data_IF_158636868843
#
_entry.id   IF_158636868843
#
_cell.length_a   1.000
_cell.length_b   1.000
_cell.length_c   1.000
_cell.angle_alpha   90.00
_cell.angle_beta   90.00
_cell.angle_gamma   90.00
#
_symmetry.space_group_name_H-M   'P 1'
#
loop_
_entity.id
_entity.type
_entity.pdbx_description
1 polymer ?
#
# COMPACT_ATOMS: atom_id res chain seq x y z
N UNK A 1 -16.23 15.11 0.24
CA UNK A 1 -14.59 15.56 0.35
C UNK A 1 -13.72 14.35 0.48
N UNK A 2 -13.30 13.95 -0.87
CA UNK A 2 -12.01 13.05 -0.66
C UNK A 2 -10.80 13.66 -0.46
N UNK A 3 -10.07 13.80 0.31
CA UNK A 3 -9.19 13.89 0.63
C UNK A 3 -8.43 13.27 0.82
N UNK A 4 -7.40 12.33 -0.23
CA UNK A 4 -6.46 11.70 -0.67
C UNK A 4 -5.73 11.83 -1.38
N UNK A 5 -4.48 12.78 -1.50
CA UNK A 5 -3.60 13.62 -2.23
C UNK A 5 -2.72 12.48 -2.54
N UNK A 6 -2.68 11.44 -1.80
CA UNK A 6 -1.17 10.67 -2.19
C UNK A 6 -0.08 11.87 -2.13
N UNK A 7 0.11 12.81 -1.54
CA UNK A 7 1.05 13.91 -2.03
C UNK A 7 2.35 13.72 -1.11
N UNK A 8 2.29 13.09 0.00
CA UNK A 8 3.47 12.79 1.26
C UNK A 8 3.67 11.20 1.59
N UNK A 9 4.68 10.87 1.78
CA UNK A 9 4.87 9.06 2.64
C UNK A 9 4.94 9.53 3.81
N UNK A 10 4.86 10.79 4.69
CA UNK A 10 4.73 10.92 5.48
C UNK A 10 3.32 11.57 6.24
N UNK A 11 2.90 11.06 7.60
CA UNK A 11 1.28 11.96 8.12
C UNK A 11 1.85 12.94 8.11
N UNK A 12 0.60 13.99 8.11
CA UNK A 12 0.34 15.46 8.05
C UNK A 12 -0.65 16.08 8.35
N UNK A 13 -0.87 17.37 9.00
CA UNK A 13 -1.99 18.27 8.80
C UNK A 13 -2.54 18.54 7.63
N UNK A 14 -3.95 18.70 7.70
CA UNK A 14 -4.14 18.82 6.28
C UNK A 14 -4.71 20.39 6.49
N UNK A 15 -4.27 21.12 4.85
CA UNK A 15 -4.79 22.24 5.01
C UNK A 15 -6.01 22.33 3.80
N UNK A 16 -6.82 23.01 4.67
CA UNK A 16 -8.07 23.73 3.79
C UNK A 16 -7.86 24.93 3.10
N UNK A 17 -7.74 25.47 2.33
CA UNK A 17 -7.57 26.69 1.99
C UNK A 17 -6.94 28.04 2.41
N UNK A 18 -5.50 27.10 2.73
CA UNK A 18 -4.78 28.23 3.32
C UNK A 18 -4.91 28.16 4.85
N UNK A 19 -5.51 26.87 5.42
CA UNK A 19 -5.41 27.16 6.89
C UNK A 19 -5.60 25.44 6.72
N UNK A 20 -4.17 25.86 7.84
CA UNK A 20 -4.03 24.18 8.42
C UNK A 20 -5.02 23.95 9.98
N UNK A 21 -5.58 22.83 9.53
CA UNK A 21 -6.12 21.98 10.55
C UNK A 21 -5.80 20.95 11.65
N UNK A 22 -6.86 20.55 12.27
CA UNK A 22 -6.41 19.77 13.33
C UNK A 22 -6.64 17.85 12.81
N UNK A 23 -6.73 18.18 11.69
CA UNK A 23 -7.26 16.79 10.90
C UNK A 23 -5.66 16.37 10.04
N UNK A 24 -5.17 14.95 11.29
CA UNK A 24 -4.28 14.74 10.42
C UNK A 24 -4.61 13.74 9.00
N UNK A 25 -4.18 13.63 7.93
CA UNK A 25 -4.01 12.87 7.10
C UNK A 25 -2.87 11.98 6.66
N UNK A 26 -3.57 10.87 6.37
CA UNK A 26 -2.62 9.29 6.70
C UNK A 26 -2.40 9.18 5.02
N UNK A 27 -1.45 9.57 4.15
CA UNK A 27 -1.39 8.94 2.69
C UNK A 27 -1.47 7.75 2.52
N UNK A 28 -2.82 7.35 1.32
CA UNK A 28 -2.95 6.18 1.07
C UNK A 28 -1.64 6.10 -0.48
N UNK A 29 -1.03 4.67 -1.21
CA UNK A 29 -0.82 4.56 -2.07
C UNK A 29 -1.33 3.60 -2.92
N UNK A 30 -1.62 3.74 -4.27
CA UNK A 30 -2.51 2.38 -4.89
C UNK A 30 -1.46 1.39 -5.20
N UNK A 31 -0.01 1.11 -4.93
CA UNK A 31 0.73 0.49 -5.48
C UNK A 31 1.15 -0.37 -4.13
N UNK A 32 0.53 -0.15 -3.36
CA UNK A 32 0.22 -0.39 -1.93
C UNK A 32 -0.90 -1.47 -1.64
N UNK A 33 -2.11 -1.22 -2.36
CA UNK A 33 -3.21 -1.98 -2.05
C UNK A 33 -3.30 -3.44 -3.19
N UNK A 34 -4.32 -3.82 -2.29
CA UNK A 34 -4.46 -5.33 -3.28
C UNK A 34 -4.77 -5.63 -4.58
N UNK A 35 -6.08 -4.73 -4.87
CA UNK A 35 -6.92 -4.96 -5.94
C UNK A 35 -6.11 -4.32 -7.28
N UNK A 36 -5.18 -3.94 -7.17
CA UNK A 36 -4.47 -3.25 -8.61
C UNK A 36 -3.76 -4.61 -9.07
N UNK A 37 -3.45 -5.18 -8.33
CA UNK A 37 -2.18 -6.76 -8.56
C UNK A 37 -3.24 -8.05 -9.02
N UNK A 38 -4.55 -7.67 -7.89
CA UNK A 38 -5.15 -9.17 -8.32
C UNK A 38 -6.74 -9.18 -9.14
N UNK A 39 -6.87 -7.95 -8.80
CA UNK A 39 -8.26 -7.65 -9.69
C UNK A 39 -8.22 -7.77 -11.09
N UNK A 40 -9.00 -9.13 -11.50
CA UNK A 40 -9.41 -9.29 -13.08
C UNK A 40 -10.83 -8.37 -13.10
N UNK A 41 -10.58 -7.62 -14.10
CA UNK A 41 -11.53 -7.02 -15.15
C UNK A 41 -11.72 -7.57 -16.80
N UNK A 42 -12.84 -8.20 -17.27
CA UNK A 42 -13.03 -8.53 -18.33
C UNK A 42 -13.81 -6.80 -19.34
N UNK A 43 -13.89 -6.02 -18.46
CA UNK A 43 -14.57 -4.61 -18.96
C UNK A 43 -13.30 -3.63 -19.19
N UNK A 44 -12.30 -3.68 -18.52
CA UNK A 44 -11.38 -3.11 -18.29
C UNK A 44 -9.86 -3.10 -18.57
N UNK A 45 -8.81 -2.96 -20.02
CA UNK A 45 -7.96 -3.01 -20.58
C UNK A 45 -7.39 -3.28 -19.53
N UNK A 46 -6.13 -3.94 -19.50
CA UNK A 46 -5.32 -4.20 -18.66
C UNK A 46 -4.91 -5.23 -17.12
N UNK A 47 -5.95 -5.28 -16.70
CA UNK A 47 -6.32 -5.65 -15.20
C UNK A 47 -6.41 -6.88 -15.35
N UNK A 48 -4.85 -7.22 -14.91
CA UNK A 48 -4.83 -8.54 -15.10
C UNK A 48 -4.55 -9.28 -13.97
N UNK A 49 -4.52 -10.64 -13.57
CA UNK A 49 -3.87 -10.44 -12.38
C UNK A 49 -2.77 -11.20 -12.27
N UNK A 50 -1.62 -10.69 -11.25
CA UNK A 50 -0.04 -10.89 -11.41
C UNK A 50 0.08 -12.25 -10.13
N UNK A 51 1.05 -12.97 -10.29
CA UNK A 51 1.77 -13.31 -10.06
C UNK A 51 2.07 -12.76 -8.46
N UNK A 52 1.46 -13.95 -6.58
CA UNK A 52 1.60 -13.30 -5.70
C UNK A 52 3.69 -13.29 -5.46
N UNK A 53 4.03 -13.93 -6.22
CA UNK A 53 5.81 -13.35 -6.05
C UNK A 53 5.87 -11.60 -6.63
N UNK A 54 5.52 -11.62 -7.67
CA UNK A 54 5.65 -10.11 -8.36
C UNK A 54 5.41 -9.37 -6.86
N UNK A 55 3.86 -9.52 -5.99
CA UNK A 55 3.52 -8.55 -5.39
C UNK A 55 4.26 -8.43 -4.04
N UNK A 56 5.01 -9.59 -3.99
CA UNK A 56 5.88 -9.22 -2.49
C UNK A 56 7.01 -9.12 -2.59
N UNK A 57 8.08 -9.08 -3.84
CA UNK A 57 9.14 -8.44 -4.59
C UNK A 57 8.66 -7.08 -4.56
N UNK A 58 7.86 -5.78 -5.14
CA UNK A 58 7.18 -4.98 -4.98
C UNK A 58 6.81 -4.39 -3.90
N UNK A 59 5.90 -4.92 -2.73
CA UNK A 59 5.79 -4.69 -1.32
C UNK A 59 7.01 -4.35 -0.38
N UNK A 60 7.94 -5.18 -0.81
CA UNK A 60 9.11 -5.56 -0.13
C UNK A 60 10.10 -4.37 -0.86
N UNK A 61 10.09 -4.15 -1.71
CA UNK A 61 11.05 -3.07 -2.41
C UNK A 61 10.37 -1.49 -1.71
N UNK A 62 9.23 -1.53 -2.18
CA UNK A 62 8.31 0.06 -1.28
C UNK A 62 8.42 0.12 0.38
N UNK A 63 8.73 -1.43 1.13
CA UNK A 63 9.19 -0.76 2.26
C UNK A 63 10.47 -0.58 2.59
N UNK A 64 11.53 -1.53 1.57
CA UNK A 64 12.84 -1.11 1.64
C UNK A 64 13.60 0.35 1.63
N UNK A 65 12.70 1.22 0.36
CA UNK A 65 12.64 2.45 0.45
C UNK A 65 12.13 3.42 1.30
N UNK A 66 11.05 3.05 1.80
CA UNK A 66 10.69 3.63 3.06
C UNK A 66 11.41 3.41 4.06
N UNK A 67 11.67 2.11 4.95
CA UNK A 67 12.40 2.02 5.85
C UNK A 67 14.09 2.73 5.91
N UNK A 68 14.52 2.87 4.42
CA UNK A 68 15.35 3.54 4.53
C UNK A 68 15.44 5.18 4.73
N UNK A 69 14.39 5.76 3.96
CA UNK A 69 14.01 7.22 4.51
C UNK A 69 13.21 7.38 5.65
N UNK A 70 12.91 6.46 6.38
CA UNK A 70 11.95 6.89 7.67
C UNK A 70 10.92 7.08 7.66
N UNK A 71 10.11 6.17 6.35
CA UNK A 71 8.78 6.89 5.99
C UNK A 71 7.82 5.83 6.06
N UNK A 72 6.42 6.74 6.68
CA UNK A 72 5.20 5.11 7.01
C UNK A 72 5.09 4.62 5.16
N UNK A 73 4.64 2.93 5.79
CA UNK A 73 4.09 2.34 4.68
C UNK A 73 2.47 1.82 4.90
N UNK A 74 1.60 2.58 4.24
CA UNK A 74 0.10 2.18 4.60
C UNK A 74 -0.43 1.26 3.37
N UNK A 75 -0.43 -0.27 3.74
CA UNK A 75 -0.72 -1.11 3.08
C UNK A 75 -2.35 -1.58 3.29
N UNK A 76 -2.97 -1.23 1.62
CA UNK A 76 -4.36 -1.38 1.77
C UNK A 76 -4.86 -2.59 1.38
N UNK A 77 -6.36 -3.54 2.10
CA UNK A 77 -5.93 -5.08 1.84
C UNK A 77 -7.77 -4.89 1.86
N UNK A 78 -7.96 -5.81 0.78
CA UNK A 78 -9.37 -6.41 0.56
C UNK A 78 -9.72 -7.84 1.17
N UNK A 79 -10.72 -8.59 1.96
CA UNK A 79 -10.64 -9.70 2.73
C UNK A 79 -10.83 -10.82 0.93
N UNK A 80 -11.68 -10.43 0.38
CA UNK A 80 -11.86 -11.13 -0.88
C UNK A 80 -11.20 -11.07 -1.64
N UNK A 81 -9.80 -10.58 -1.60
CA UNK A 81 -8.64 -10.05 -3.00
C UNK A 81 -7.37 -11.27 -1.95
N UNK A 82 -7.09 -10.55 -1.14
CA UNK A 82 -5.93 -10.93 -0.58
C UNK A 82 -6.01 -12.25 0.54
N UNK A 83 -7.36 -12.47 1.12
CA UNK A 83 -7.40 -13.61 1.82
C UNK A 83 -7.62 -15.15 1.09
N UNK A 84 -7.35 -14.77 -0.23
CA UNK A 84 -7.07 -16.52 -1.06
C UNK A 84 -5.67 -16.84 -0.23
N UNK A 85 -5.83 -18.43 -0.31
CA UNK A 85 -4.64 -19.39 0.17
C UNK A 85 -3.19 -18.99 -0.43
N UNK A 86 -3.30 -18.25 -1.95
CA UNK A 86 -2.06 -17.99 -2.76
C UNK A 86 -1.54 -17.02 -2.27
N UNK A 87 -2.44 -15.79 -2.06
CA UNK A 87 -2.27 -14.42 -1.63
C UNK A 87 -1.45 -14.23 -0.41
N UNK A 88 -2.57 -14.95 0.60
CA UNK A 88 -1.93 -14.47 2.10
C UNK A 88 -1.03 -14.47 2.40
N UNK A 89 -0.17 -15.55 1.40
CA UNK A 89 1.87 -16.01 1.88
C UNK A 89 2.29 -14.34 1.18
N UNK A 90 1.82 -13.71 0.52
CA UNK A 90 2.33 -12.14 0.38
C UNK A 90 2.06 -11.37 1.47
N UNK A 91 1.38 -11.32 2.17
CA UNK A 91 1.11 -10.62 3.68
C UNK A 91 2.15 -11.15 4.75
N UNK A 92 2.35 -12.37 4.60
CA UNK A 92 2.98 -13.29 5.81
C UNK A 92 4.39 -12.87 5.17
N UNK A 93 4.93 -12.79 4.14
CA UNK A 93 6.22 -12.71 3.74
C UNK A 93 6.69 -11.17 3.31
N UNK A 94 5.98 -10.33 3.60
CA UNK A 94 5.88 -8.57 3.96
C UNK A 94 6.38 -8.51 5.27
N UNK A 95 5.55 -9.25 6.49
CA UNK A 95 5.87 -9.17 7.66
C UNK A 95 6.88 -10.15 8.07
N UNK A 96 7.00 -10.71 7.59
CA UNK A 96 8.30 -11.26 7.99
C UNK A 96 9.67 -10.52 7.51
N UNK A 97 9.98 -10.21 6.37
CA UNK A 97 10.83 -9.31 5.63
C UNK A 97 10.92 -8.12 6.87
N UNK A 98 9.52 -7.24 7.09
CA UNK A 98 9.42 -6.19 8.13
C UNK A 98 10.18 -6.45 9.44
N UNK A 99 9.90 -7.29 10.19
CA UNK A 99 10.41 -8.20 11.35
C UNK A 99 11.87 -8.45 11.71
N UNK A 100 12.50 -8.87 10.28
CA UNK A 100 13.87 -8.98 9.96
C UNK A 100 14.55 -8.08 10.23
N UNK A 101 14.22 -6.39 10.28
CA UNK A 101 14.78 -5.20 10.70
C UNK A 101 14.84 -5.02 12.00
N UNK A 102 15.68 -4.47 12.55
CA UNK A 102 15.73 -4.11 14.03
C UNK A 102 15.87 -2.71 14.79
N UNK A 103 15.14 -1.98 13.79
CA UNK A 103 14.95 -0.55 14.48
C UNK A 103 13.52 -0.29 14.74
#
# INVERSE_FOLDING_TARGET
LFVQLFDDDSPYLLDIGGRQTDIVELPFRWVLDDAPFFQYSIVLPGRTMQAPSAVLEAWTSEFDGLYAERRMMMVGMHPQIIGQPSRIKVLEGLIEHALSHSD
#
